data_IF_419222950346
#
_entry.id   IF_419222950346
#
_cell.length_a   1.000
_cell.length_b   1.000
_cell.length_c   1.000
_cell.angle_alpha   90.00
_cell.angle_beta   90.00
_cell.angle_gamma   90.00
#
_symmetry.space_group_name_H-M   'P 1'
#
loop_
_entity.id
_entity.type
_entity.pdbx_description
1 polymer ?
#
# COMPACT_ATOMS: atom_id res chain seq x y z
N UNK A 1 -28.91 5.09 -1.01
CA UNK A 1 -30.30 4.48 -1.82
C UNK A 1 -30.29 3.11 -2.80
N UNK A 2 -31.42 2.27 -2.56
CA UNK A 2 -31.35 1.31 -3.51
C UNK A 2 -32.45 1.68 -4.84
N UNK A 3 -32.13 1.33 -5.55
CA UNK A 3 -32.23 1.51 -7.19
C UNK A 3 -33.32 0.46 -7.41
N UNK A 4 -34.61 0.20 -7.91
CA UNK A 4 -35.76 -0.55 -7.90
C UNK A 4 -35.34 -0.97 -9.34
N UNK A 5 -35.75 -2.49 -9.79
CA UNK A 5 -35.61 -2.61 -10.92
C UNK A 5 -36.40 -2.19 -12.64
N UNK A 6 -37.22 -1.26 -11.89
CA UNK A 6 -38.05 -0.43 -12.65
C UNK A 6 -37.41 0.93 -13.24
N UNK A 7 -36.83 1.32 -12.54
CA UNK A 7 -35.45 2.71 -12.43
C UNK A 7 -34.37 1.86 -13.60
N UNK A 8 -33.94 1.04 -12.87
CA UNK A 8 -32.69 0.42 -14.13
C UNK A 8 -32.90 0.33 -15.65
N UNK A 9 -34.22 -0.25 -15.87
CA UNK A 9 -34.61 -0.50 -16.87
C UNK A 9 -34.74 0.54 -17.84
N UNK A 10 -35.49 1.70 -16.75
CA UNK A 10 -35.69 2.73 -17.50
C UNK A 10 -34.40 3.56 -17.92
N UNK A 11 -33.61 3.62 -17.33
CA UNK A 11 -32.17 4.12 -17.24
C UNK A 11 -31.31 3.74 -18.27
N UNK A 12 -31.45 2.18 -18.73
CA UNK A 12 -31.02 1.37 -19.70
C UNK A 12 -31.45 2.08 -21.05
N UNK A 13 -32.77 2.20 -21.15
CA UNK A 13 -33.63 2.66 -22.39
C UNK A 13 -32.89 4.30 -22.55
N UNK A 14 -32.60 5.03 -22.18
CA UNK A 14 -32.33 6.26 -22.48
C UNK A 14 -32.03 6.22 -23.66
N UNK A 15 -32.19 7.54 -24.16
CA UNK A 15 -31.43 7.82 -25.92
C UNK A 15 -30.18 7.90 -25.34
N UNK A 16 -29.04 7.50 -26.79
CA UNK A 16 -27.44 7.23 -26.31
C UNK A 16 -26.85 8.69 -26.11
N UNK A 17 -27.44 9.68 -26.74
CA UNK A 17 -26.82 11.24 -26.35
C UNK A 17 -27.15 11.49 -25.04
N UNK A 18 -28.38 11.22 -24.65
CA UNK A 18 -28.69 11.79 -23.24
C UNK A 18 -28.08 10.79 -22.17
N UNK A 19 -27.65 9.49 -22.56
CA UNK A 19 -26.98 8.51 -21.67
C UNK A 19 -25.46 8.89 -21.34
N UNK A 20 -24.71 9.67 -22.39
CA UNK A 20 -23.58 10.01 -22.77
C UNK A 20 -23.03 11.47 -21.70
N UNK A 21 -24.38 12.17 -22.08
CA UNK A 21 -24.12 13.61 -21.25
C UNK A 21 -24.70 13.53 -19.76
N UNK A 22 -25.21 12.46 -19.38
CA UNK A 22 -25.72 11.97 -18.13
C UNK A 22 -24.09 11.64 -17.15
N UNK A 23 -23.82 10.63 -18.39
CA UNK A 23 -22.48 9.82 -17.93
C UNK A 23 -21.40 10.72 -17.41
N UNK A 24 -21.00 11.74 -18.41
CA UNK A 24 -19.67 12.66 -18.50
C UNK A 24 -20.09 13.48 -17.48
N UNK A 25 -21.45 13.93 -17.19
CA UNK A 25 -21.73 14.78 -15.57
C UNK A 25 -21.27 14.07 -14.33
N UNK A 26 -21.56 12.55 -14.24
CA UNK A 26 -21.33 11.58 -13.59
C UNK A 26 -20.05 12.10 -13.00
N UNK A 27 -19.35 11.47 -13.75
CA UNK A 27 -17.82 10.84 -13.83
C UNK A 27 -16.61 12.79 -13.33
N UNK A 28 -17.55 13.75 -13.68
CA UNK A 28 -17.06 14.78 -12.85
C UNK A 28 -17.04 15.48 -11.57
N UNK A 29 -17.92 14.22 -10.81
CA UNK A 29 -18.08 14.21 -9.31
C UNK A 29 -17.59 12.65 -8.77
N UNK A 30 -17.30 11.98 -9.74
CA UNK A 30 -16.29 10.62 -8.95
C UNK A 30 -14.88 10.25 -10.04
N UNK A 31 -14.40 11.14 -9.56
CA UNK A 31 -13.00 11.69 -10.11
C UNK A 31 -11.47 10.07 -10.67
N UNK A 32 -12.40 8.76 -9.78
CA UNK A 32 -11.40 7.66 -9.74
C UNK A 32 -12.06 6.89 -11.17
N UNK A 33 -13.34 7.22 -10.62
CA UNK A 33 -14.19 6.11 -11.83
C UNK A 33 -14.24 6.87 -13.41
N UNK A 34 -14.11 8.25 -13.17
CA UNK A 34 -13.37 8.89 -14.61
C UNK A 34 -12.08 8.41 -15.05
N UNK A 35 -10.91 8.46 -13.70
CA UNK A 35 -9.51 8.03 -14.12
C UNK A 35 -9.30 6.80 -14.79
N UNK A 36 -10.18 5.81 -13.95
CA UNK A 36 -10.15 4.42 -14.08
C UNK A 36 -10.90 4.47 -16.02
N UNK A 37 -11.79 4.78 -16.44
CA UNK A 37 -12.46 4.81 -17.61
C UNK A 37 -10.81 5.25 -18.19
N UNK A 38 -10.33 6.52 -18.27
CA UNK A 38 -9.71 7.39 -18.75
C UNK A 38 -8.72 5.87 -19.37
N UNK A 39 -7.53 5.60 -17.93
CA UNK A 39 -6.98 4.32 -17.87
C UNK A 39 -7.23 3.45 -18.74
N UNK A 40 -8.59 2.68 -18.81
CA UNK A 40 -9.03 1.84 -19.24
C UNK A 40 -9.36 1.38 -21.17
N UNK A 41 -10.02 2.76 -20.90
CA UNK A 41 -10.53 3.31 -22.95
C UNK A 41 -9.38 4.36 -23.68
N UNK A 42 -8.47 4.78 -23.61
CA UNK A 42 -7.64 5.85 -23.42
C UNK A 42 -6.14 5.92 -23.62
N UNK A 43 -5.73 5.40 -22.28
CA UNK A 43 -4.54 5.05 -22.29
C UNK A 43 -3.77 4.26 -23.02
N UNK A 44 -2.58 4.84 -23.60
CA UNK A 44 -1.54 3.31 -24.10
C UNK A 44 -0.55 2.34 -23.33
N UNK A 45 -0.78 3.58 -22.45
CA UNK A 45 0.49 2.62 -21.17
C UNK A 45 -0.11 1.50 -20.20
N UNK A 46 0.48 0.26 -20.36
CA UNK A 46 -0.12 -0.87 -19.61
C UNK A 46 -0.08 -0.71 -18.07
N UNK A 47 -0.78 -1.29 -17.50
CA UNK A 47 -0.63 -1.33 -16.14
C UNK A 47 0.71 -1.41 -15.42
N UNK A 48 2.22 -2.28 -16.33
CA UNK A 48 3.16 -2.24 -15.52
C UNK A 48 3.72 -1.35 -16.15
N UNK A 49 3.58 0.02 -16.90
CA UNK A 49 4.41 1.01 -17.41
C UNK A 49 3.80 1.89 -15.81
N UNK A 50 2.66 2.13 -16.17
CA UNK A 50 2.05 3.01 -14.84
C UNK A 50 2.69 2.76 -13.52
N UNK A 51 3.33 1.21 -13.37
CA UNK A 51 3.82 0.78 -12.17
C UNK A 51 5.57 1.39 -11.83
N UNK A 52 5.95 0.74 -12.95
CA UNK A 52 7.44 0.86 -13.22
C UNK A 52 7.45 2.64 -12.71
N UNK A 53 6.36 3.99 -13.46
CA UNK A 53 6.68 4.74 -13.36
C UNK A 53 6.31 5.40 -11.93
N UNK A 54 5.60 4.41 -11.18
CA UNK A 54 5.39 5.22 -9.91
C UNK A 54 6.42 4.93 -9.00
N UNK A 55 6.82 3.56 -9.14
CA UNK A 55 8.20 2.76 -8.73
C UNK A 55 9.54 4.15 -8.60
N UNK A 56 9.88 4.63 -9.71
CA UNK A 56 10.62 5.59 -10.37
C UNK A 56 10.31 7.24 -9.68
N UNK A 57 8.96 7.25 -9.28
CA UNK A 57 8.28 8.16 -8.46
C UNK A 57 9.07 7.98 -6.73
N UNK A 58 8.20 7.03 -6.55
CA UNK A 58 8.76 6.43 -5.23
C UNK A 58 10.15 6.63 -4.99
N UNK A 59 11.19 6.06 -5.55
CA UNK A 59 12.47 6.32 -4.92
C UNK A 59 12.69 7.46 -4.97
N UNK A 60 12.64 8.29 -6.62
CA UNK A 60 13.16 9.98 -6.27
C UNK A 60 12.37 10.64 -5.08
N UNK A 61 10.93 10.18 -4.70
CA UNK A 61 10.60 11.08 -3.81
C UNK A 61 10.98 10.95 -2.27
N UNK A 62 11.28 9.27 -1.65
CA UNK A 62 12.32 8.96 -0.56
C UNK A 62 12.89 9.46 -0.65
N UNK A 63 14.27 9.69 -1.68
CA UNK A 63 15.52 10.01 -1.76
C UNK A 63 15.55 11.71 -1.19
N UNK A 64 14.77 11.92 -1.48
CA UNK A 64 14.28 13.75 -1.80
C UNK A 64 14.43 13.68 -0.21
N UNK A 65 12.99 13.12 0.16
CA UNK A 65 12.84 13.20 1.80
C UNK A 65 13.73 13.11 2.71
N UNK A 66 14.28 11.74 2.92
CA UNK A 66 15.19 11.38 3.57
C UNK A 66 16.39 12.40 3.62
N UNK A 67 16.85 13.25 2.88
CA UNK A 67 17.52 14.22 2.93
C UNK A 67 17.26 15.31 3.67
N UNK A 68 15.65 15.91 3.42
CA UNK A 68 15.32 17.23 4.44
C UNK A 68 14.54 17.36 5.66
N UNK A 69 13.93 15.54 5.81
CA UNK A 69 12.75 15.45 7.38
C UNK A 69 14.18 16.10 8.37
N UNK A 70 13.32 16.55 9.01
CA UNK A 70 13.66 16.88 10.83
C UNK A 70 12.96 15.89 11.89
N UNK A 71 11.83 15.38 11.44
CA UNK A 71 11.44 14.14 12.81
C UNK A 71 11.05 13.03 12.29
N UNK A 72 10.98 11.69 12.75
CA UNK A 72 10.24 10.72 12.70
C UNK A 72 8.73 11.40 12.16
N UNK A 73 8.23 12.32 12.95
CA UNK A 73 6.36 12.55 12.48
C UNK A 73 6.52 13.09 11.26
N UNK A 74 7.24 13.72 10.43
CA UNK A 74 7.75 14.49 9.20
C UNK A 74 7.65 13.64 8.29
N UNK A 75 8.67 12.39 8.32
CA UNK A 75 9.01 11.01 7.82
C UNK A 75 7.91 10.53 7.35
N UNK A 76 6.99 10.23 8.54
CA UNK A 76 5.48 9.62 8.65
C UNK A 76 4.70 9.99 7.72
N UNK A 77 4.12 11.81 7.58
CA UNK A 77 3.63 12.25 7.25
C UNK A 77 4.07 11.79 5.57
N UNK A 78 4.81 11.72 4.87
CA UNK A 78 5.31 11.79 3.71
C UNK A 78 5.28 10.25 3.14
N UNK A 79 5.47 9.12 3.83
CA UNK A 79 5.19 8.18 4.04
C UNK A 79 3.77 7.88 3.76
N UNK A 80 2.66 8.38 4.25
CA UNK A 80 1.66 8.23 4.37
C UNK A 80 0.99 8.83 3.10
N UNK A 81 1.17 10.30 2.52
CA UNK A 81 1.46 10.98 1.20
C UNK A 81 1.43 10.07 -0.10
N UNK A 82 3.04 9.54 0.03
CA UNK A 82 3.13 8.44 -0.75
C UNK A 82 2.02 6.69 -1.16
N UNK A 83 1.84 6.24 0.15
CA UNK A 83 0.76 5.19 0.33
C UNK A 83 -0.56 6.18 -0.19
N UNK A 84 -0.84 6.98 -0.45
CA UNK A 84 -2.09 7.48 -0.81
C UNK A 84 -1.96 7.60 -2.55
N UNK A 85 -0.31 7.72 -3.37
CA UNK A 85 -0.67 7.92 -4.61
C UNK A 85 -0.71 6.58 -4.84
N UNK A 86 0.01 5.36 -4.02
CA UNK A 86 -0.06 4.27 -4.62
C UNK A 86 -1.47 3.24 -4.84
N UNK A 87 -2.69 4.01 -3.65
CA UNK A 87 -3.55 3.39 -2.99
C UNK A 87 -4.75 4.30 -4.38
N UNK A 88 -4.58 5.10 -5.19
CA UNK A 88 -4.90 6.11 -6.11
C UNK A 88 -4.36 5.19 -7.52
N UNK A 89 -3.11 4.94 -7.63
CA UNK A 89 -2.75 3.73 -8.72
C UNK A 89 -3.29 2.51 -8.66
N UNK A 90 -3.46 1.81 -7.55
CA UNK A 90 -4.56 0.74 -7.52
C UNK A 90 -6.28 0.77 -7.63
N UNK A 91 -6.61 2.19 -7.04
CA UNK A 91 -7.92 2.60 -7.46
C UNK A 91 -7.88 2.59 -9.26
N UNK A 92 -7.54 3.45 -9.64
CA UNK A 92 -7.52 3.21 -11.58
C UNK A 92 -7.10 2.13 -11.82
N UNK A 93 -5.98 1.33 -11.84
CA UNK A 93 -5.43 -0.06 -12.49
C UNK A 93 -5.60 -0.95 -11.91
N UNK A 94 -6.65 -1.21 -10.97
CA UNK A 94 -6.78 -2.46 -10.25
C UNK A 94 -5.37 -4.00 -10.44
N UNK A 95 -4.36 -2.86 -9.84
CA UNK A 95 -3.16 -3.91 -10.17
C UNK A 95 -2.69 -4.08 -8.64
N UNK A 96 -3.44 -5.38 -8.35
CA UNK A 96 -3.11 -5.94 -6.92
C UNK A 96 -1.79 -6.16 -6.59
N UNK A 97 -0.68 -6.67 -8.00
CA UNK A 97 0.35 -7.04 -8.09
C UNK A 97 1.22 -5.93 -7.46
N UNK A 98 0.76 -4.92 -8.23
CA UNK A 98 1.28 -3.41 -7.79
C UNK A 98 1.44 -2.80 -6.47
N UNK A 99 -0.02 -3.44 -5.75
CA UNK A 99 -0.19 -2.70 -4.21
C UNK A 99 0.48 -3.34 -3.63
N UNK A 100 1.38 -4.69 -3.68
CA UNK A 100 2.50 -5.49 -2.90
C UNK A 100 3.69 -4.82 -3.27
N UNK A 101 4.15 -4.65 -4.75
CA UNK A 101 5.44 -4.74 -4.84
C UNK A 101 5.60 -3.00 -4.60
N UNK A 102 5.08 -2.22 -4.75
CA UNK A 102 4.86 -0.66 -4.66
C UNK A 102 4.71 -0.01 -3.16
N UNK A 103 4.10 -1.26 -2.40
CA UNK A 103 4.35 -0.90 -0.98
C UNK A 103 5.56 -1.28 -0.13
N UNK A 104 6.26 -2.39 -0.70
CA UNK A 104 7.25 -3.05 -0.27
C UNK A 104 8.13 -2.12 -0.72
N UNK A 105 8.56 -1.70 -1.86
CA UNK A 105 9.43 -0.62 -2.58
C UNK A 105 9.30 0.61 -1.51
N UNK A 106 8.15 1.47 -1.31
CA UNK A 106 8.13 2.56 -0.16
C UNK A 106 8.82 1.50 1.29
N UNK A 107 8.31 0.89 1.66
CA UNK A 107 9.27 0.59 3.15
C UNK A 107 10.40 -0.04 2.84
N UNK A 108 10.93 -0.77 1.78
CA UNK A 108 12.70 -0.79 1.39
C UNK A 108 13.17 0.38 1.29
N UNK A 109 13.03 1.49 0.55
CA UNK A 109 13.54 2.87 0.97
C UNK A 109 13.50 3.57 1.64
N UNK A 110 12.28 3.40 2.22
CA UNK A 110 12.07 4.10 3.86
C UNK A 110 13.28 3.86 5.07
N UNK A 111 13.25 2.34 5.00
CA UNK A 111 14.13 1.85 6.45
C UNK A 111 15.57 2.04 5.83
N UNK A 112 15.80 1.44 5.00
CA UNK A 112 16.99 1.77 4.13
C UNK A 112 17.79 2.45 4.18
N UNK A 113 17.28 3.65 4.18
CA UNK A 113 18.05 5.23 3.78
C UNK A 113 17.97 6.04 4.89
N UNK A 114 17.21 5.57 5.98
CA UNK A 114 17.12 6.19 6.98
C UNK A 114 17.39 5.16 8.40
N UNK A 115 18.14 4.28 8.00
CA UNK A 115 18.59 3.16 9.00
C UNK A 115 19.15 3.78 10.53
N UNK A 116 20.14 4.40 9.88
CA UNK A 116 20.68 5.07 10.90
C UNK A 116 19.78 6.11 11.63
N UNK A 117 18.75 6.95 11.29
CA UNK A 117 18.08 7.71 12.07
C UNK A 117 17.27 7.22 13.01
N UNK A 118 17.29 6.28 12.95
CA UNK A 118 16.11 4.77 13.77
C UNK A 118 16.95 4.88 14.99
N UNK A 119 16.35 5.36 16.26
CA UNK A 119 17.30 5.21 17.96
C UNK A 119 17.79 6.94 17.70
N UNK A 120 17.82 7.97 16.92
CA UNK A 120 18.54 8.89 17.18
C UNK A 120 17.56 10.07 18.08
N UNK A 121 16.31 9.85 18.10
CA UNK A 121 15.26 10.02 19.19
C UNK A 121 14.62 8.80 20.13
N UNK A 122 13.91 9.51 20.74
CA UNK A 122 13.27 8.67 21.96
C UNK A 122 12.74 7.19 21.49
N UNK A 123 12.39 6.30 21.86
CA UNK A 123 11.56 5.04 21.17
C UNK A 123 9.97 6.03 20.75
N UNK A 124 9.62 6.31 21.98
CA UNK A 124 8.29 7.22 21.84
C UNK A 124 8.05 7.72 20.62
N UNK A 125 9.45 9.03 20.12
CA UNK A 125 8.82 10.03 19.13
C UNK A 125 8.76 8.97 17.99
N UNK A 126 9.53 8.06 17.98
CA UNK A 126 9.99 7.09 16.50
C UNK A 126 8.35 5.77 16.55
N UNK A 127 7.69 5.51 17.57
CA UNK A 127 6.64 4.52 17.97
C UNK A 127 5.78 4.71 16.79
N UNK A 128 5.02 5.92 16.57
CA UNK A 128 4.09 5.66 15.25
C UNK A 128 4.96 5.60 14.05
N UNK A 129 5.76 6.08 14.05
CA UNK A 129 6.10 5.57 12.43
C UNK A 129 6.57 4.02 11.92
N UNK A 130 7.24 3.31 13.54
CA UNK A 130 7.61 1.98 13.18
C UNK A 130 6.04 1.24 13.66
N UNK A 131 5.44 1.58 14.30
CA UNK A 131 3.68 1.48 14.29
C UNK A 131 2.85 0.84 12.94
N UNK A 132 3.31 1.84 11.89
CA UNK A 132 2.57 2.29 10.93
C UNK A 132 3.67 1.46 9.52
N UNK A 133 4.83 1.36 10.13
CA UNK A 133 6.14 -0.20 9.15
C UNK A 133 5.24 -1.18 9.43
N UNK A 134 5.13 -1.71 10.43
CA UNK A 134 4.67 -3.33 11.07
C UNK A 134 3.48 -3.24 10.78
N UNK A 135 2.51 -2.23 10.47
CA UNK A 135 1.10 -1.97 10.12
C UNK A 135 0.99 -2.75 8.70
N UNK A 136 1.44 -1.59 7.88
CA UNK A 136 2.03 -2.09 6.27
C UNK A 136 2.41 -3.42 6.04
N UNK A 137 3.17 -3.73 6.74
CA UNK A 137 3.91 -5.19 6.62
C UNK A 137 2.96 -6.32 6.85
N UNK A 138 2.29 -6.11 7.82
CA UNK A 138 0.60 -6.89 7.50
C UNK A 138 0.00 -6.83 6.71
N UNK A 139 -0.58 -5.95 6.00
CA UNK A 139 -1.39 -5.30 4.83
C UNK A 139 -0.59 -6.37 3.86
N UNK A 140 0.81 -6.20 3.47
CA UNK A 140 1.32 -6.75 2.53
C UNK A 140 1.67 -8.18 2.74
N UNK A 141 1.90 -8.91 3.81
CA UNK A 141 2.07 -10.85 3.99
C UNK A 141 0.43 -11.28 3.71
N UNK A 142 -0.76 -10.32 4.05
CA UNK A 142 -2.14 -10.75 3.90
C UNK A 142 -2.58 -10.76 2.01
N UNK A 143 -1.65 -10.02 1.75
CA UNK A 143 -2.14 -9.57 -0.01
C UNK A 143 -1.38 -10.81 -0.82
N UNK A 144 -0.17 -10.94 -0.48
CA UNK A 144 0.96 -11.97 -0.49
C UNK A 144 0.31 -13.25 -0.39
N UNK A 145 -0.72 -13.68 0.40
CA UNK A 145 -1.26 -15.12 1.35
C UNK A 145 -2.50 -14.57 -0.19
N UNK A 146 -3.34 -13.83 -0.73
CA UNK A 146 -4.64 -13.63 -1.19
C UNK A 146 -3.77 -14.40 -2.32
N UNK A 147 -2.82 -14.38 -3.03
CA UNK A 147 -2.01 -14.31 -4.53
C UNK A 147 -1.81 -16.06 -4.42
N UNK A 148 -2.57 -16.55 -5.81
CA UNK A 148 -1.93 -17.95 -6.11
C UNK A 148 -0.34 -17.99 -5.74
N UNK A 149 -0.09 -19.37 -5.33
CA UNK A 149 1.17 -19.57 -4.55
C UNK A 149 1.96 -19.29 -5.57
N UNK A 150 1.92 -19.67 -6.87
CA UNK A 150 3.14 -19.30 -7.44
C UNK A 150 3.76 -17.97 -8.30
N UNK A 151 3.17 -17.44 -7.43
CA UNK A 151 3.28 -15.54 -7.47
C UNK A 151 3.97 -15.64 -5.94
N UNK A 152 4.34 -16.54 -4.88
CA UNK A 152 5.03 -15.78 -4.01
C UNK A 152 5.83 -15.74 -4.08
N UNK A 153 7.13 -16.51 -5.05
CA UNK A 153 8.50 -16.25 -5.31
C UNK A 153 8.91 -14.88 -5.63
N UNK A 154 7.94 -14.44 -6.46
CA UNK A 154 8.16 -13.07 -6.69
C UNK A 154 8.43 -11.89 -6.02
N UNK A 155 7.63 -12.20 -4.35
CA UNK A 155 8.15 -11.70 -3.63
C UNK A 155 8.65 -11.68 -2.55
N UNK A 156 9.74 -12.93 -2.62
CA UNK A 156 10.32 -13.51 -1.86
C UNK A 156 11.37 -12.29 -1.45
N UNK A 157 12.48 -12.07 -2.59
CA UNK A 157 13.57 -11.11 -2.23
C UNK A 157 13.39 -10.26 -1.52
N UNK A 158 12.47 -9.05 -1.86
CA UNK A 158 12.06 -8.16 -1.15
C UNK A 158 11.92 -8.24 -0.10
N UNK A 159 10.47 -9.04 0.54
CA UNK A 159 10.44 -9.39 1.83
C UNK A 159 11.21 -9.79 3.32
N UNK A 160 12.51 -10.64 2.03
CA UNK A 160 13.56 -10.95 3.30
C UNK A 160 14.58 -9.82 3.71
N UNK A 161 14.87 -9.00 2.16
CA UNK A 161 15.38 -8.11 2.20
C UNK A 161 14.50 -6.92 3.33
N UNK A 162 13.32 -6.96 3.49
CA UNK A 162 12.50 -5.77 4.46
C UNK A 162 12.47 -6.82 5.78
N UNK A 163 12.82 -8.29 6.01
CA UNK A 163 12.88 -8.64 7.51
C UNK A 163 14.16 -8.42 7.95
N UNK A 164 14.99 -8.65 7.15
CA UNK A 164 16.57 -8.24 7.73
C UNK A 164 16.89 -6.80 8.30
N UNK A 165 16.04 -5.74 6.75
CA UNK A 165 16.44 -3.96 7.64
C UNK A 165 15.21 -4.62 9.25
N UNK A 166 14.45 -5.27 9.38
CA UNK A 166 13.99 -4.70 10.76
C UNK A 166 14.54 -5.87 11.32
N UNK A 167 15.20 -6.83 11.63
CA UNK A 167 15.89 -7.54 12.60
C UNK A 167 17.14 -6.35 13.19
N UNK A 168 17.50 -6.07 12.14
CA UNK A 168 19.12 -5.06 12.14
C UNK A 168 18.61 -3.74 13.17
N UNK A 169 17.29 -3.59 13.20
CA UNK A 169 16.97 -2.36 13.71
C UNK A 169 16.05 -2.11 14.16
N UNK A 170 16.83 -1.71 15.90
CA UNK A 170 16.11 -2.14 17.71
C UNK A 170 14.58 -1.50 17.82
N UNK A 171 14.77 -0.53 17.31
CA UNK A 171 12.91 0.45 17.46
C UNK A 171 12.19 -0.63 16.73
N UNK A 172 12.49 -1.00 15.13
CA UNK A 172 11.38 -1.44 14.29
C UNK A 172 11.09 -3.26 15.09
N UNK A 173 12.49 -4.18 15.32
CA UNK A 173 12.54 -4.89 15.66
C UNK A 173 11.56 -5.43 17.24
N UNK A 174 11.85 -4.17 18.46
CA UNK A 174 10.79 -3.89 19.43
C UNK A 174 9.55 -3.75 19.62
N UNK A 175 9.11 -3.25 18.06
CA UNK A 175 7.96 -2.70 17.92
C UNK A 175 7.31 -3.81 17.67
N UNK A 176 7.63 -4.84 16.29
CA UNK A 176 7.70 -5.81 15.87
C UNK A 176 7.09 -6.85 17.02
N UNK A 177 7.81 -6.65 17.76
CA UNK A 177 7.52 -8.00 18.89
C UNK A 177 6.33 -7.78 19.50
N UNK A 178 6.28 -6.43 20.29
CA UNK A 178 5.29 -6.18 20.77
C UNK A 178 4.41 -5.59 20.14
N UNK A 179 4.02 -6.17 18.64
CA UNK A 179 2.97 -6.20 18.48
C UNK A 179 2.53 -7.15 17.47
N UNK A 180 3.22 -8.40 17.71
CA UNK A 180 2.62 -9.92 17.52
C UNK A 180 3.49 -10.12 15.85
N UNK A 181 4.15 -9.21 15.50
CA UNK A 181 5.13 -9.65 14.28
C UNK A 181 5.88 -10.24 14.72
N UNK A 182 5.77 -12.20 13.63
CA UNK A 182 6.97 -13.16 14.17
C UNK A 182 8.01 -12.17 12.90
N UNK A 183 9.19 -12.32 12.88
CA UNK A 183 9.87 -11.19 11.74
C UNK A 183 10.88 -12.51 11.24
N UNK A 184 10.38 -13.59 11.76
CA UNK A 184 10.87 -15.05 10.83
C UNK A 184 9.75 -15.08 9.24
N UNK A 185 8.60 -14.34 9.93
CA UNK A 185 7.62 -14.42 8.68
C UNK A 185 8.33 -13.62 7.52
N UNK A 186 9.17 -13.25 7.67
CA UNK A 186 9.82 -12.32 6.94
C UNK A 186 11.10 -12.55 5.83
N UNK A 187 11.82 -12.79 7.38
CA UNK A 187 13.40 -13.74 6.99
C UNK A 187 13.61 -14.84 6.28
N UNK A 188 12.89 -15.57 6.99
CA UNK A 188 12.61 -17.08 6.31
C UNK A 188 10.99 -16.88 4.80
N UNK A 189 10.47 -15.67 4.74
CA UNK A 189 9.61 -16.04 3.92
C UNK A 189 8.30 -17.42 4.13
N UNK A 190 7.92 -17.35 5.44
CA UNK A 190 7.34 -17.68 5.96
C UNK A 190 5.87 -17.58 6.74
N UNK A 191 5.19 -17.09 5.55
CA UNK A 191 3.99 -16.53 5.55
C UNK A 191 2.36 -17.74 5.88
N UNK A 192 1.99 -17.31 7.10
CA UNK A 192 0.85 -18.19 8.16
C UNK A 192 0.00 -18.47 6.95
N UNK A 193 -0.76 -19.69 6.80
CA UNK A 193 -1.47 -19.63 5.66
C UNK A 193 -2.89 -18.87 6.39
N UNK A 194 -3.31 -18.37 7.49
CA UNK A 194 -3.96 -17.75 8.57
C UNK A 194 -3.87 -16.43 9.02
N UNK A 195 -2.54 -15.72 7.73
CA UNK A 195 -1.82 -14.01 8.34
C UNK A 195 -3.59 -13.60 9.19
N UNK A 196 -4.71 -13.51 7.97
CA UNK A 196 -5.32 -12.27 7.88
C UNK A 196 -6.32 -12.47 9.07
N UNK A 197 -6.11 -13.85 9.70
CA UNK A 197 -6.94 -14.42 10.89
C UNK A 197 -6.36 -13.36 12.31
N UNK A 198 -4.92 -13.97 11.71
CA UNK A 198 -3.79 -13.65 13.36
C UNK A 198 -4.14 -11.78 13.27
N UNK A 199 -4.24 -11.31 12.02
CA UNK A 199 -3.87 -9.60 11.67
C UNK A 199 -5.49 -9.38 12.70
N UNK A 200 -6.68 -9.94 12.25
CA UNK A 200 -7.96 -9.62 12.77
C UNK A 200 -7.82 -9.82 14.09
N UNK A 201 -7.51 -10.67 15.09
CA UNK A 201 -7.00 -11.05 16.18
C UNK A 201 -6.59 -9.87 17.22
N UNK A 202 -5.11 -9.47 16.51
CA UNK A 202 -4.09 -8.64 17.04
C UNK A 202 -4.97 -7.15 16.95
N UNK A 203 -5.90 -6.83 16.26
CA UNK A 203 -6.75 -5.45 16.21
C UNK A 203 -7.59 -5.19 17.69
N UNK A 204 -8.52 -6.67 17.75
CA UNK A 204 -8.93 -6.76 18.30
C UNK A 204 -8.99 -6.58 19.71
N UNK A 205 -7.62 -6.94 20.25
CA UNK A 205 -6.67 -7.28 21.28
C UNK A 205 -6.29 -5.58 21.30
N UNK A 206 -6.15 -4.65 20.56
CA UNK A 206 -5.87 -3.74 20.58
C UNK A 206 -4.38 -3.38 20.02
N UNK A 207 -3.34 -4.40 19.61
CA UNK A 207 -2.78 -4.55 18.84
C UNK A 207 -2.03 -3.23 17.48
N UNK A 208 -1.30 -2.85 16.62
CA UNK A 208 -1.59 -2.14 15.48
C UNK A 208 -1.97 -0.91 15.37
N UNK A 209 -2.32 -0.34 16.64
CA UNK A 209 -2.98 1.36 16.81
C UNK A 209 -1.81 2.21 16.95
#
# INVERSE_FOLDING_TARGET
>A
MTFDAQFKKALEQLPPKEKDKLILRLLKNDLVLANRLLFELVDTDSVEDKRQELQSYIQNRVVFISKNFTSMGYLLMYVREISGVINEHISITKDKYGDITLTCELLYQVIILNKHRFGKQSYKESYTMCIYIIAKIFKVLVFIQKQHEDLHVEFKEMIVKIGTLISDIDYLMRTAINNGLDVNYLTLFRIPSNVEGLVKNLRVKGFLK
#
